data_IF_440731993737
#
_entry.id   IF_440731993737
#
_cell.length_a   1.000
_cell.length_b   1.000
_cell.length_c   1.000
_cell.angle_alpha   90.00
_cell.angle_beta   90.00
_cell.angle_gamma   90.00
#
_symmetry.space_group_name_H-M   'P 1'
#
loop_
_entity.id
_entity.type
_entity.pdbx_description
1 polymer ?
#
# COMPACT_ATOMS: atom_id res chain seq x y z
N UNK A 1 -19.86 -10.20 -22.94
CA UNK A 1 -19.81 -8.29 -22.92
C UNK A 1 -18.55 -7.82 -24.06
N UNK A 2 -18.35 -7.57 -24.77
CA UNK A 2 -17.70 -6.76 -25.32
C UNK A 2 -17.08 -5.40 -24.86
N UNK A 3 -15.82 -5.39 -25.13
CA UNK A 3 -15.11 -4.08 -24.61
C UNK A 3 -15.71 -2.73 -24.71
N UNK A 4 -16.65 -2.72 -26.48
CA UNK A 4 -17.64 -1.59 -26.16
C UNK A 4 -18.54 -1.57 -25.00
N UNK A 5 -19.55 -2.88 -24.94
CA UNK A 5 -20.00 -2.86 -24.25
C UNK A 5 -19.96 -2.19 -22.69
N UNK A 6 -18.84 -2.60 -22.45
CA UNK A 6 -18.00 -2.38 -20.98
C UNK A 6 -17.74 -0.92 -21.17
N UNK A 7 -16.94 -0.22 -21.80
CA UNK A 7 -17.22 0.88 -21.99
C UNK A 7 -18.37 1.79 -22.07
N UNK A 8 -19.23 1.83 -22.88
CA UNK A 8 -20.72 2.14 -22.60
C UNK A 8 -21.02 2.24 -21.04
N UNK A 9 -21.18 1.19 -20.57
CA UNK A 9 -21.10 0.45 -18.83
C UNK A 9 -20.53 1.68 -17.94
N UNK A 10 -19.35 2.09 -18.29
CA UNK A 10 -18.61 3.09 -17.66
C UNK A 10 -18.93 4.38 -17.97
N UNK A 11 -19.32 4.76 -19.36
CA UNK A 11 -19.47 6.06 -19.64
C UNK A 11 -20.88 6.39 -18.82
N UNK A 12 -22.03 5.45 -18.89
CA UNK A 12 -23.44 5.75 -18.57
C UNK A 12 -23.28 5.56 -16.51
N UNK A 13 -22.62 5.17 -15.85
CA UNK A 13 -22.25 5.05 -14.52
C UNK A 13 -21.65 6.68 -14.27
N UNK A 14 -20.34 7.32 -15.16
CA UNK A 14 -20.09 8.64 -14.88
C UNK A 14 -21.33 9.58 -15.36
N UNK A 15 -22.07 9.44 -16.27
CA UNK A 15 -22.95 10.46 -16.72
C UNK A 15 -23.78 10.60 -15.39
N UNK A 16 -24.56 8.80 -15.22
CA UNK A 16 -25.82 9.26 -14.19
C UNK A 16 -25.58 9.73 -12.25
N UNK A 17 -23.73 9.94 -12.36
CA UNK A 17 -23.36 10.41 -11.47
C UNK A 17 -23.42 11.62 -11.02
N UNK A 18 -23.48 12.09 -9.72
CA UNK A 18 -23.54 13.35 -9.69
C UNK A 18 -22.52 14.66 -9.48
N UNK A 19 -20.96 13.29 -10.05
CA UNK A 19 -19.75 14.52 -10.42
C UNK A 19 -19.53 14.42 -12.08
N UNK A 20 -18.69 15.41 -12.66
CA UNK A 20 -18.06 15.23 -13.31
C UNK A 20 -16.39 15.37 -13.14
N UNK A 21 -15.94 14.49 -14.15
CA UNK A 21 -14.06 15.22 -13.96
C UNK A 21 -13.49 16.18 -13.97
N UNK A 22 -14.17 17.46 -13.80
CA UNK A 22 -14.12 18.98 -13.73
C UNK A 22 -13.79 19.21 -12.23
N UNK A 23 -12.73 20.25 -11.94
CA UNK A 23 -12.61 20.72 -10.42
C UNK A 23 -13.78 21.10 -9.57
N UNK A 24 -14.88 22.19 -10.17
CA UNK A 24 -16.11 22.54 -10.28
C UNK A 24 -16.95 21.42 -9.53
N UNK A 25 -16.76 20.11 -10.39
CA UNK A 25 -17.73 19.89 -10.10
C UNK A 25 -17.48 18.76 -8.70
N UNK A 26 -16.16 18.43 -8.73
CA UNK A 26 -15.47 17.91 -7.60
C UNK A 26 -15.19 18.48 -6.08
N UNK A 27 -15.32 19.69 -6.11
CA UNK A 27 -14.81 20.58 -4.90
C UNK A 27 -16.28 20.86 -4.20
N UNK A 28 -17.37 20.07 -5.33
CA UNK A 28 -18.69 19.80 -4.25
C UNK A 28 -18.34 19.01 -3.04
N UNK A 29 -18.13 17.76 -3.37
CA UNK A 29 -17.58 16.88 -2.52
C UNK A 29 -17.69 17.32 -1.07
N UNK A 30 -17.89 17.05 0.05
CA UNK A 30 -18.31 17.44 1.09
C UNK A 30 -17.58 16.32 1.86
N UNK A 31 -16.64 16.48 2.59
CA UNK A 31 -15.56 15.65 3.96
C UNK A 31 -17.57 14.90 4.31
N UNK A 32 -17.29 13.95 4.84
CA UNK A 32 -18.47 12.80 5.47
C UNK A 32 -18.57 13.35 6.80
N UNK A 33 -19.81 13.09 7.47
CA UNK A 33 -19.69 13.59 8.84
C UNK A 33 -18.89 12.42 9.87
N UNK A 34 -19.12 11.38 9.38
CA UNK A 34 -18.35 10.41 10.48
C UNK A 34 -16.56 10.59 10.58
N UNK A 35 -16.44 11.04 9.27
CA UNK A 35 -14.98 11.10 9.24
C UNK A 35 -14.27 12.49 10.40
N UNK A 36 -15.36 13.57 9.69
CA UNK A 36 -14.79 14.44 10.61
C UNK A 36 -14.64 13.67 12.44
N UNK A 37 -15.99 13.30 12.51
CA UNK A 37 -15.80 12.67 13.85
C UNK A 37 -15.17 11.81 14.58
N UNK A 38 -14.76 11.25 13.76
CA UNK A 38 -13.90 9.88 13.71
C UNK A 38 -12.27 10.66 14.97
N UNK A 39 -11.95 11.62 14.55
CA UNK A 39 -11.08 12.62 15.36
C UNK A 39 -9.61 11.44 15.35
N UNK A 40 -9.51 10.10 15.51
CA UNK A 40 -7.99 9.32 15.29
C UNK A 40 -8.71 7.99 14.76
N UNK A 41 -7.59 7.61 13.69
CA UNK A 41 -7.09 6.83 13.08
C UNK A 41 -5.89 6.46 13.22
N UNK A 42 -5.48 4.84 13.05
CA UNK A 42 -4.60 3.84 12.60
C UNK A 42 -3.95 3.76 11.37
N UNK A 43 -3.18 3.71 10.68
CA UNK A 43 -2.55 3.30 9.65
C UNK A 43 -0.99 2.37 9.64
N UNK A 44 -1.02 1.93 9.27
CA UNK A 44 -0.08 0.75 8.96
C UNK A 44 0.63 0.54 7.32
N UNK A 45 2.22 0.49 8.33
CA UNK A 45 3.32 0.41 7.03
C UNK A 45 3.70 -1.23 7.68
N UNK A 46 3.19 -2.20 6.40
CA UNK A 46 3.34 -3.41 6.57
C UNK A 46 3.37 -3.73 5.44
N UNK A 47 4.23 -5.12 4.74
CA UNK A 47 4.36 -5.03 3.49
C UNK A 47 5.89 -6.25 3.48
N UNK A 48 6.23 -6.42 2.05
CA UNK A 48 7.37 -6.91 1.67
C UNK A 48 8.67 -6.43 2.46
N UNK A 49 8.64 -4.91 2.11
CA UNK A 49 9.75 -4.63 2.93
C UNK A 49 10.17 -4.91 4.39
N UNK A 50 8.76 -5.26 5.30
CA UNK A 50 8.93 -5.86 6.31
C UNK A 50 9.41 -6.90 7.06
N UNK A 51 9.86 -7.84 5.64
CA UNK A 51 10.36 -9.17 5.42
C UNK A 51 12.21 -9.00 6.59
N UNK A 52 12.76 -8.22 5.09
CA UNK A 52 13.83 -8.06 6.02
C UNK A 52 14.33 -7.32 7.76
N UNK A 53 12.95 -6.68 8.03
CA UNK A 53 12.93 -5.94 9.21
C UNK A 53 14.14 -4.91 9.73
N UNK A 54 14.71 -4.33 8.65
CA UNK A 54 15.82 -3.50 8.84
C UNK A 54 15.87 -2.25 7.91
N UNK A 55 16.38 -1.42 8.70
CA UNK A 55 15.89 0.27 8.10
C UNK A 55 14.88 0.67 8.15
N UNK A 56 13.96 0.84 7.10
CA UNK A 56 12.58 1.39 7.12
C UNK A 56 11.99 0.79 5.81
N UNK A 57 10.98 1.55 5.56
CA UNK A 57 9.77 0.85 4.02
C UNK A 57 10.71 1.36 2.91
N UNK A 58 11.58 1.85 3.18
CA UNK A 58 12.07 2.10 2.14
C UNK A 58 13.83 1.35 0.81
N UNK A 59 13.11 0.03 2.31
CA UNK A 59 14.34 -1.19 2.04
C UNK A 59 14.60 -1.36 0.46
N UNK A 60 13.50 -1.87 -0.18
CA UNK A 60 14.06 -2.02 -1.75
C UNK A 60 14.72 -1.02 -2.53
N UNK A 61 14.34 0.31 -2.01
CA UNK A 61 15.66 1.09 -3.04
C UNK A 61 16.80 1.52 -2.42
N UNK A 62 16.74 1.21 -0.76
CA UNK A 62 18.07 1.63 -0.01
C UNK A 62 18.82 0.35 -0.37
N UNK A 63 18.46 -0.94 -0.44
CA UNK A 63 19.27 -2.01 -0.44
C UNK A 63 20.09 -2.01 -1.49
N UNK A 64 20.08 -0.87 -2.81
CA UNK A 64 20.78 -0.61 -3.58
C UNK A 64 21.57 0.29 -3.45
N UNK A 65 21.64 0.97 -2.62
CA UNK A 65 22.63 2.17 -2.23
C UNK A 65 23.93 1.52 -1.53
N UNK A 66 24.60 1.80 -2.65
CA UNK A 66 26.51 1.85 -1.58
C UNK A 66 26.31 2.59 -0.48
N UNK A 67 25.50 3.63 -0.24
CA UNK A 67 26.21 4.33 0.54
C UNK A 67 25.27 4.09 2.15
N UNK A 68 24.24 3.26 1.89
CA UNK A 68 23.56 3.43 3.16
C UNK A 68 23.72 1.87 3.89
N UNK A 69 23.27 1.96 5.18
CA UNK A 69 23.70 0.84 5.94
C UNK A 69 22.78 -0.51 4.98
N UNK A 70 21.61 -0.81 4.67
CA UNK A 70 20.87 -0.97 3.93
C UNK A 70 21.37 -2.34 3.15
N UNK A 71 21.88 -1.86 2.27
CA UNK A 71 23.12 -2.26 1.39
C UNK A 71 24.13 -2.99 2.01
N UNK A 72 25.06 -2.42 3.17
CA UNK A 72 25.43 -3.52 3.71
C UNK A 72 24.59 -5.00 4.34
N UNK A 73 23.87 -4.17 5.49
CA UNK A 73 23.15 -5.57 5.58
C UNK A 73 22.67 -6.37 4.82
N UNK A 74 22.15 -5.73 3.82
CA UNK A 74 21.67 -7.07 2.10
C UNK A 74 22.45 -7.59 2.29
N UNK A 75 23.62 -7.43 1.90
CA UNK A 75 24.64 -8.44 0.82
C UNK A 75 25.60 -9.51 2.58
N UNK A 76 25.40 -8.68 3.97
CA UNK A 76 25.64 -9.46 4.70
C UNK A 76 25.07 -10.66 5.16
N UNK A 77 23.82 -10.55 4.88
CA UNK A 77 22.49 -11.56 5.54
C UNK A 77 21.86 -12.38 4.42
N UNK A 78 21.68 -11.61 2.98
CA UNK A 78 21.22 -12.06 1.90
C UNK A 78 21.58 -12.46 0.80
N UNK A 79 23.28 -11.80 0.68
CA UNK A 79 23.91 -12.24 -0.39
C UNK A 79 23.69 -10.99 -1.42
N UNK A 80 24.45 -10.88 -2.48
CA UNK A 80 24.55 -9.77 -3.61
C UNK A 80 23.41 -9.85 -4.05
N UNK A 81 23.32 -8.56 -4.70
CA UNK A 81 22.08 -7.93 -5.06
C UNK A 81 21.14 -8.53 -6.43
N UNK A 82 22.47 -9.01 -7.17
CA UNK A 82 21.72 -9.81 -8.52
C UNK A 82 21.76 -11.00 -8.14
N UNK A 83 21.81 -11.84 -7.01
CA UNK A 83 21.37 -12.96 -7.45
C UNK A 83 20.22 -13.18 -6.03
N UNK A 84 20.33 -12.20 -5.18
CA UNK A 84 19.13 -12.21 -3.74
C UNK A 84 18.95 -10.86 -4.44
N UNK A 85 17.49 -10.38 -4.97
CA UNK A 85 17.33 -8.89 -5.11
C UNK A 85 15.79 -8.48 -3.86
N UNK A 86 15.08 -7.87 -4.40
CA UNK A 86 14.13 -7.10 -3.50
C UNK A 86 13.18 -8.33 -4.00
N UNK A 87 12.63 -8.88 -5.13
CA UNK A 87 11.73 -9.41 -5.52
C UNK A 87 11.92 -10.89 -5.18
N UNK A 88 13.05 -11.22 -4.34
CA UNK A 88 13.30 -12.58 -3.51
C UNK A 88 12.29 -12.87 -2.48
N UNK A 89 12.15 -11.88 -1.84
CA UNK A 89 11.59 -11.53 -0.73
C UNK A 89 9.57 -11.69 -0.81
N UNK A 90 9.02 -11.59 -1.84
CA UNK A 90 8.14 -11.46 -2.09
C UNK A 90 7.33 -12.92 -1.76
N UNK A 91 8.29 -14.04 -2.17
CA UNK A 91 7.34 -15.51 -1.33
C UNK A 91 7.76 -15.51 0.12
N UNK A 92 8.29 -15.17 0.63
CA UNK A 92 8.83 -14.88 1.95
C UNK A 92 8.01 -14.05 2.92
N UNK A 93 6.96 -12.84 2.08
CA UNK A 93 6.09 -12.28 2.95
C UNK A 93 4.85 -13.54 3.39
N UNK A 94 5.31 -14.16 4.32
CA UNK A 94 4.18 -14.96 4.37
C UNK A 94 2.79 -14.72 5.76
N UNK A 95 2.97 -13.67 6.36
CA UNK A 95 2.15 -13.39 7.05
C UNK A 95 1.61 -14.61 8.18
N UNK A 96 2.60 -15.37 8.76
CA UNK A 96 1.93 -16.92 8.70
C UNK A 96 1.82 -16.80 10.37
N UNK A 97 1.88 -15.76 11.29
CA UNK A 97 1.23 -15.11 12.25
C UNK A 97 -0.07 -14.16 12.54
N UNK A 98 -0.31 -13.85 11.23
CA UNK A 98 -1.30 -12.63 11.18
C UNK A 98 -2.31 -12.99 11.36
N UNK A 99 -3.01 -12.25 12.47
CA UNK A 99 -4.90 -12.63 12.98
C UNK A 99 -5.33 -11.24 12.93
N UNK A 100 -5.95 -11.15 11.91
CA UNK A 100 -6.94 -9.34 11.80
C UNK A 100 -7.45 -9.62 13.03
N UNK A 101 -8.34 -10.31 13.36
CA UNK A 101 -9.26 -9.99 14.47
C UNK A 101 -8.33 -9.64 15.76
N UNK A 102 -7.75 -10.12 16.19
CA UNK A 102 -6.74 -9.33 17.65
C UNK A 102 -6.24 -8.26 16.95
N UNK A 103 -5.89 -7.89 15.64
CA UNK A 103 -5.34 -6.35 15.21
C UNK A 103 -6.59 -5.59 15.45
N UNK A 104 -7.80 -5.77 15.01
CA UNK A 104 -9.07 -4.82 15.18
C UNK A 104 -9.43 -4.78 16.39
N UNK A 105 -9.28 -5.79 16.99
CA UNK A 105 -9.60 -6.06 18.61
C UNK A 105 -8.72 -4.63 19.36
N UNK A 106 -7.32 -5.33 19.49
CA UNK A 106 -6.08 -4.22 19.81
C UNK A 106 -6.49 -2.78 19.22
N UNK A 107 -7.05 -2.35 17.84
CA UNK A 107 -7.03 -0.59 17.84
C UNK A 107 -8.65 -0.09 17.98
N UNK A 108 -9.50 -0.93 18.57
CA UNK A 108 -10.56 -0.44 19.22
C UNK A 108 -10.25 0.06 20.85
N UNK A 109 -9.60 -0.65 21.36
CA UNK A 109 -9.17 -0.53 22.67
C UNK A 109 -8.30 0.66 23.12
#
# INVERSE_FOLDING_TARGET
MTEKDYLKQIDYVIESGPYTDSWQSLCKHKTPEWYKNAKFGIFIHWGIYSVPAFGNEWYSREMYDKSKPTYRHHRKKYGNQKDFGYKDFIPMFKAENFNPEKWAELFKN
#
